data_IF_254252946012
#
_entry.id   IF_254252946012
#
_cell.length_a   1.000
_cell.length_b   1.000
_cell.length_c   1.000
_cell.angle_alpha   90.00
_cell.angle_beta   90.00
_cell.angle_gamma   90.00
#
_symmetry.space_group_name_H-M   'P 1'
#
loop_
_entity.id
_entity.type
_entity.pdbx_description
1 polymer ?
#
# COMPACT_ATOMS: atom_id res chain seq x y z
N UNK A 1 22.38 3.88 5.53
CA UNK A 1 22.04 3.54 3.91
C UNK A 1 21.10 2.47 5.12
N UNK A 2 19.89 2.29 4.78
CA UNK A 2 18.73 1.53 5.14
C UNK A 2 19.25 -0.03 4.61
N UNK A 3 19.56 -0.74 5.74
CA UNK A 3 19.88 -2.22 5.34
C UNK A 3 18.81 -2.46 4.44
N UNK A 4 19.19 -3.56 3.72
CA UNK A 4 18.05 -4.79 2.93
C UNK A 4 16.97 -5.32 3.46
N UNK A 5 17.25 -5.44 4.70
CA UNK A 5 16.17 -6.35 5.74
C UNK A 5 15.32 -5.25 6.46
N UNK A 6 15.66 -3.94 6.72
CA UNK A 6 14.69 -2.99 7.30
C UNK A 6 13.57 -2.42 5.60
N UNK A 7 14.10 -2.69 4.54
CA UNK A 7 13.84 -2.05 3.14
C UNK A 7 12.46 -3.20 3.70
N UNK A 8 13.03 -4.68 3.45
CA UNK A 8 12.13 -5.67 3.33
C UNK A 8 10.85 -6.12 4.42
N UNK A 9 11.55 -5.40 5.54
CA UNK A 9 10.55 -4.60 6.87
C UNK A 9 9.19 -4.40 6.21
N UNK A 10 9.84 -3.01 6.31
CA UNK A 10 8.92 -1.85 5.40
C UNK A 10 7.75 -2.23 4.32
N UNK A 11 8.39 -3.17 3.77
CA UNK A 11 7.63 -3.74 2.58
C UNK A 11 6.43 -4.90 3.37
N UNK A 12 6.78 -5.39 4.08
CA UNK A 12 5.79 -6.09 4.82
C UNK A 12 4.77 -5.52 5.97
N UNK A 13 5.27 -4.47 6.61
CA UNK A 13 4.24 -3.35 6.91
C UNK A 13 3.00 -2.89 6.38
N UNK A 14 3.99 -2.02 4.83
CA UNK A 14 3.46 -1.90 4.16
C UNK A 14 2.32 -2.30 3.21
N UNK A 15 2.36 -3.53 3.08
CA UNK A 15 0.97 -4.91 2.41
C UNK A 15 0.26 -5.29 3.59
N UNK A 16 0.66 -5.09 4.79
CA UNK A 16 -0.83 -5.47 5.93
C UNK A 16 -1.10 -4.20 6.33
N UNK A 17 -1.00 -3.23 5.92
CA UNK A 17 -1.61 -1.83 6.37
C UNK A 17 -2.36 -1.94 4.91
N UNK A 18 -2.13 -2.33 3.81
CA UNK A 18 -2.68 -2.42 2.74
C UNK A 18 -3.77 -3.70 2.60
N UNK A 19 -3.62 -4.35 3.04
CA UNK A 19 -4.66 -5.23 3.00
C UNK A 19 -5.58 -4.78 3.89
N UNK A 20 -5.96 -4.16 5.40
CA UNK A 20 -6.58 -3.90 6.32
C UNK A 20 -7.29 -2.76 5.50
N UNK A 21 -6.73 -1.55 4.76
CA UNK A 21 -7.27 -0.78 3.67
C UNK A 21 -8.32 -1.53 3.12
N UNK A 22 -7.77 -2.58 2.50
CA UNK A 22 -8.83 -3.38 1.21
C UNK A 22 -10.36 -3.57 2.50
N UNK A 23 -10.00 -4.63 3.69
CA UNK A 23 -10.84 -4.80 4.23
C UNK A 23 -11.87 -3.83 4.93
N UNK A 24 -11.67 -2.88 4.93
CA UNK A 24 -12.13 -1.68 5.41
C UNK A 24 -12.80 -0.69 4.24
N UNK A 25 -12.09 -0.65 2.95
CA UNK A 25 -12.70 -0.38 1.98
C UNK A 25 -14.55 -1.05 1.49
N UNK A 26 -14.02 -2.53 1.46
CA UNK A 26 -15.02 -3.48 1.28
C UNK A 26 -16.29 -3.39 2.21
N UNK A 27 -16.03 -2.94 3.44
CA UNK A 27 -17.30 -3.31 4.23
C UNK A 27 -17.78 -1.13 4.38
N UNK A 28 -17.09 -0.33 3.89
CA UNK A 28 -17.46 0.83 3.50
C UNK A 28 -18.25 0.81 2.66
N UNK A 29 -17.74 0.03 1.24
CA UNK A 29 -18.80 0.12 -0.06
C UNK A 29 -19.94 -0.27 0.25
N UNK A 30 -20.69 -1.04 1.20
CA UNK A 30 -21.63 -1.22 0.98
C UNK A 30 -22.61 -0.31 2.14
N UNK A 31 -21.97 0.56 2.63
CA UNK A 31 -22.65 1.66 3.28
C UNK A 31 -22.60 2.93 1.99
N UNK A 32 -23.84 3.07 1.57
CA UNK A 32 -24.13 4.08 0.48
C UNK A 32 -23.98 5.29 0.68
N UNK A 33 -23.33 5.81 1.75
CA UNK A 33 -23.46 7.11 1.89
C UNK A 33 -22.06 7.69 2.09
N UNK A 34 -20.70 6.80 2.26
CA UNK A 34 -19.55 7.28 2.28
C UNK A 34 -18.48 7.37 1.06
N UNK A 35 -19.14 8.19 0.15
CA UNK A 35 -18.87 8.12 -1.16
C UNK A 35 -16.94 8.56 -1.18
N UNK A 36 -17.15 9.69 -0.10
CA UNK A 36 -15.92 10.95 -0.21
C UNK A 36 -14.84 9.58 0.84
N UNK A 37 -15.04 9.48 2.15
CA UNK A 37 -14.29 8.48 2.57
C UNK A 37 -13.74 7.44 1.64
N UNK A 38 -14.49 6.66 1.05
CA UNK A 38 -13.99 5.32 0.08
C UNK A 38 -13.04 5.81 -0.67
N UNK A 39 -13.13 7.09 -1.49
CA UNK A 39 -12.11 8.12 -2.30
C UNK A 39 -11.01 8.60 -1.78
N UNK A 40 -11.21 8.70 -0.30
CA UNK A 40 -10.02 8.91 0.30
C UNK A 40 -9.09 7.69 0.61
N UNK A 41 -10.17 6.68 1.13
CA UNK A 41 -9.19 5.12 1.24
C UNK A 41 -8.76 4.77 -0.07
N UNK A 42 -9.15 4.50 -1.16
CA UNK A 42 -8.90 4.34 -2.20
C UNK A 42 -7.64 5.09 -2.54
N UNK A 43 -7.62 6.32 -2.59
CA UNK A 43 -6.49 6.87 -3.04
C UNK A 43 -5.33 6.49 -2.15
N UNK A 44 -5.54 6.48 -0.78
CA UNK A 44 -4.54 6.01 -0.06
C UNK A 44 -4.01 4.53 0.08
N UNK A 45 -4.47 3.54 -0.36
CA UNK A 45 -4.14 2.42 -0.99
C UNK A 45 -3.42 2.16 -2.03
N UNK A 46 -3.86 2.93 -2.90
CA UNK A 46 -3.13 2.89 -4.38
C UNK A 46 -1.48 3.73 -4.15
N UNK A 47 -1.20 4.90 -2.86
CA UNK A 47 -0.28 5.18 -2.69
C UNK A 47 0.44 4.36 -1.52
N UNK A 48 -0.03 2.83 -1.09
CA UNK A 48 0.79 2.09 -0.08
C UNK A 48 1.28 1.06 -1.69
N UNK A 49 0.47 0.68 -2.43
CA UNK A 49 0.64 -0.10 -3.45
C UNK A 49 2.07 0.76 -4.23
N UNK A 50 2.41 2.03 -4.48
CA UNK A 50 3.37 2.62 -5.47
C UNK A 50 4.35 2.87 -4.31
N UNK A 51 4.27 3.15 -2.71
CA UNK A 51 5.55 2.86 -2.23
C UNK A 51 6.13 1.51 -1.95
N UNK A 52 5.05 0.31 -1.95
CA UNK A 52 5.67 -1.07 -1.80
C UNK A 52 6.69 -1.40 -3.43
N UNK A 53 5.88 -1.02 -4.41
CA UNK A 53 6.91 -1.25 -5.51
C UNK A 53 8.21 -0.53 -5.40
N UNK A 54 7.96 1.12 -5.04
CA UNK A 54 9.24 1.74 -5.29
C UNK A 54 10.14 0.94 -3.99
N UNK A 55 10.34 0.57 -3.08
CA UNK A 55 10.72 -0.65 -2.00
C UNK A 55 11.15 -1.47 -2.69
N UNK A 56 10.39 -1.97 -3.32
CA UNK A 56 10.82 -3.38 -3.85
C UNK A 56 11.82 -3.15 -5.06
N UNK A 57 11.57 -1.96 -5.97
CA UNK A 57 12.53 -1.92 -6.91
C UNK A 57 13.75 -1.55 -5.99
N UNK A 58 14.33 -0.99 -4.99
CA UNK A 58 15.07 -0.75 -4.47
C UNK A 58 15.87 -1.73 -3.76
N UNK A 59 14.92 -2.94 -3.61
CA UNK A 59 15.88 -4.20 -3.30
C UNK A 59 15.84 -5.14 -4.76
N UNK A 60 15.50 -4.83 -5.80
CA UNK A 60 15.93 -5.90 -7.04
C UNK A 60 16.60 -4.52 -7.98
N UNK A 61 18.47 -5.11 -7.97
CA UNK A 61 19.02 -4.06 -8.17
C UNK A 61 19.24 -3.54 -9.94
N UNK A 62 17.82 -4.45 -10.98
CA UNK A 62 18.20 -4.19 -12.11
C UNK A 62 16.42 -4.45 -12.74
N UNK A 63 15.95 -3.47 -12.92
CA UNK A 63 13.98 -3.22 -13.77
C UNK A 63 14.44 -2.50 -14.35
N UNK A 64 14.43 -2.43 -16.16
CA UNK A 64 14.57 -1.38 -17.12
C UNK A 64 13.28 -0.95 -17.03
N UNK A 65 12.95 -0.10 -17.34
CA UNK A 65 11.95 0.46 -17.59
C UNK A 65 11.23 0.13 -18.87
#
# INVERSE_FOLDING_TARGET
MSSSQDIQRRIVELEVEHRDLDVVIATLSQAAHDELQLRRLKKRKLQLKDNIMLLKMQLIPDIPA
#
